data_IF_263130269692
#
_entry.id   IF_263130269692
#
_cell.length_a   1.000
_cell.length_b   1.000
_cell.length_c   1.000
_cell.angle_alpha   90.00
_cell.angle_beta   90.00
_cell.angle_gamma   90.00
#
_symmetry.space_group_name_H-M   'P 1'
#
loop_
_entity.id
_entity.type
_entity.pdbx_description
1 polymer ?
#
# COMPACT_ATOMS: atom_id res chain seq x y z
N UNK A 1 10.07 -0.02 7.88
CA UNK A 1 9.04 0.83 8.39
C UNK A 1 8.72 2.03 7.40
N UNK A 2 6.99 2.54 7.07
CA UNK A 2 7.16 3.20 6.47
C UNK A 2 5.73 3.99 7.29
N UNK A 3 5.79 5.42 7.10
CA UNK A 3 5.10 6.45 7.47
C UNK A 3 3.36 6.61 6.70
N UNK A 4 2.69 7.17 7.36
CA UNK A 4 1.21 7.38 6.83
C UNK A 4 0.68 8.34 7.71
N UNK A 5 0.13 9.83 6.49
CA UNK A 5 -0.56 10.43 6.92
C UNK A 5 -1.42 10.60 6.64
N UNK A 6 -2.94 10.61 7.36
CA UNK A 6 -4.33 10.40 6.91
C UNK A 6 -5.41 11.76 7.20
N UNK A 7 -4.27 12.35 7.83
CA UNK A 7 -5.33 14.20 8.16
C UNK A 7 -5.87 14.87 6.93
N UNK A 8 -5.54 13.81 5.49
CA UNK A 8 -6.97 14.47 3.81
C UNK A 8 -7.76 13.33 3.95
N UNK A 9 -8.24 12.00 4.64
CA UNK A 9 -8.58 10.99 4.67
C UNK A 9 -10.37 11.28 4.88
N UNK A 10 -10.83 12.20 5.65
CA UNK A 10 -11.98 12.37 5.98
C UNK A 10 -12.81 11.74 6.69
N UNK A 11 -13.72 11.11 6.25
CA UNK A 11 -14.82 10.39 6.90
C UNK A 11 -13.91 8.97 7.19
N UNK A 12 -13.27 8.40 6.31
CA UNK A 12 -12.51 7.19 5.66
C UNK A 12 -11.32 6.92 7.23
N UNK A 13 -11.04 7.89 7.66
CA UNK A 13 -9.81 7.83 8.46
C UNK A 13 -9.79 6.50 9.71
N UNK A 14 -11.19 6.18 10.02
CA UNK A 14 -10.98 4.80 10.79
C UNK A 14 -10.64 3.27 9.59
N UNK A 15 -11.36 3.53 8.10
CA UNK A 15 -11.05 2.68 7.47
C UNK A 15 -9.26 2.15 7.07
N UNK A 16 -9.08 3.36 7.02
CA UNK A 16 -7.45 3.96 6.63
C UNK A 16 -6.81 2.87 8.37
N UNK A 17 -7.08 3.37 9.31
CA UNK A 17 -6.47 2.56 10.06
C UNK A 17 -6.61 1.19 10.44
N UNK A 18 -7.60 1.01 10.25
CA UNK A 18 -8.05 -0.70 10.03
C UNK A 18 -7.33 -1.40 8.87
N UNK A 19 -7.06 -0.99 7.87
CA UNK A 19 -6.12 -0.79 6.27
C UNK A 19 -5.40 -1.26 6.69
N UNK A 20 -4.32 -0.03 7.33
CA UNK A 20 -3.04 -0.29 8.16
C UNK A 20 -2.87 -1.25 9.27
N UNK A 21 -3.62 -1.62 9.72
CA UNK A 21 -3.28 -2.80 10.36
C UNK A 21 -3.79 -4.36 10.02
N UNK A 22 -4.09 -4.24 9.17
CA UNK A 22 -4.85 -5.04 8.30
C UNK A 22 -3.47 -5.80 7.42
N UNK A 23 -2.89 -5.01 7.20
CA UNK A 23 -1.55 -5.26 6.51
C UNK A 23 -0.19 -5.02 7.45
N UNK A 24 -0.51 -4.55 8.48
CA UNK A 24 0.66 -5.00 9.64
C UNK A 24 0.44 -6.68 10.36
N UNK A 25 -0.93 -7.02 10.17
CA UNK A 25 -0.73 -8.13 10.70
C UNK A 25 -0.54 -9.43 9.60
N UNK A 26 -0.42 -8.65 8.06
CA UNK A 26 -0.17 -9.62 7.43
C UNK A 26 1.13 -10.06 6.69
N UNK A 27 1.80 -8.92 7.19
CA UNK A 27 3.12 -8.83 6.73
C UNK A 27 4.05 -8.48 7.56
N UNK A 28 5.12 -9.02 7.62
CA UNK A 28 6.77 -8.17 8.40
C UNK A 28 7.43 -7.14 8.39
N UNK A 29 7.91 -7.22 6.82
CA UNK A 29 8.75 -6.45 6.52
C UNK A 29 8.35 -5.22 6.08
N UNK A 30 7.03 -4.72 6.16
CA UNK A 30 6.68 -3.06 5.89
C UNK A 30 5.80 -3.34 6.51
N UNK A 31 5.92 -2.26 7.69
CA UNK A 31 4.97 -2.18 8.85
C UNK A 31 4.45 -0.39 8.90
N UNK A 32 3.34 -0.54 8.85
CA UNK A 32 2.79 0.84 8.55
C UNK A 32 2.93 1.60 9.73
N UNK A 33 2.85 3.13 10.24
CA UNK A 33 2.08 4.11 11.55
C UNK A 33 2.03 5.17 10.83
N UNK A 34 1.13 5.59 11.79
CA UNK A 34 0.63 7.24 11.48
C UNK A 34 2.12 8.19 11.42
N UNK A 35 1.77 9.10 10.93
CA UNK A 35 3.46 10.21 10.70
C UNK A 35 2.73 11.05 12.10
N UNK A 36 3.82 11.49 12.86
CA UNK A 36 3.59 12.60 14.03
C UNK A 36 3.17 14.06 13.24
N UNK A 37 1.97 14.76 13.65
CA UNK A 37 1.66 15.88 12.83
C UNK A 37 3.13 16.81 12.56
N UNK A 38 2.35 17.31 11.10
CA UNK A 38 3.71 18.11 10.74
C UNK A 38 5.36 17.81 10.42
N UNK A 39 4.72 16.42 10.45
CA UNK A 39 6.19 15.57 10.03
C UNK A 39 6.37 14.96 8.31
N UNK A 40 6.97 15.31 7.36
CA UNK A 40 6.58 14.44 6.15
C UNK A 40 6.05 12.83 6.07
N UNK A 41 5.46 12.33 5.60
CA UNK A 41 4.93 10.88 5.30
C UNK A 41 5.46 10.41 4.30
N UNK A 42 5.67 8.96 4.23
CA UNK A 42 6.19 8.08 3.08
C UNK A 42 4.49 8.39 2.14
N UNK A 43 3.73 8.31 2.48
CA UNK A 43 2.24 7.51 2.39
C UNK A 43 1.29 9.00 2.67
N UNK A 44 0.51 9.21 1.77
CA UNK A 44 -0.43 10.80 1.98
C UNK A 44 -1.82 9.94 1.55
N UNK A 45 -2.58 9.64 2.54
CA UNK A 45 -4.04 9.26 2.18
C UNK A 45 -4.86 10.18 2.78
N UNK A 46 -5.85 10.16 1.15
CA UNK A 46 -6.57 11.70 0.96
C UNK A 46 -8.46 10.32 0.53
N UNK A 47 -9.28 11.68 0.92
CA UNK A 47 -10.25 11.25 0.03
C UNK A 47 -10.60 11.57 -1.38
N UNK A 48 -11.08 10.98 -2.06
CA UNK A 48 -11.81 11.33 -3.44
C UNK A 48 -13.08 11.33 -3.71
N UNK A 49 -13.31 12.15 -4.35
CA UNK A 49 -14.99 12.06 -4.79
C UNK A 49 -15.25 10.74 -6.25
N UNK A 50 -14.24 10.45 -6.90
CA UNK A 50 -14.21 9.09 -7.77
C UNK A 50 -13.93 8.04 -7.20
N UNK A 51 -13.28 7.00 -8.03
CA UNK A 51 -13.02 5.47 -7.71
C UNK A 51 -11.70 5.50 -6.84
N UNK A 52 -11.05 5.43 -6.17
CA UNK A 52 -9.70 5.17 -5.10
C UNK A 52 -8.81 4.79 -6.37
N UNK A 53 -7.77 5.40 -6.51
CA UNK A 53 -6.49 5.31 -7.17
C UNK A 53 -5.37 5.52 -6.03
N UNK A 54 -4.54 4.39 -6.44
CA UNK A 54 -2.77 4.63 -5.48
C UNK A 54 -1.80 5.19 -6.90
N UNK A 55 -0.89 6.09 -6.39
CA UNK A 55 0.01 6.46 -7.27
C UNK A 55 1.08 6.31 -6.70
N UNK A 56 1.98 5.40 -7.06
CA UNK A 56 3.40 5.34 -6.26
C UNK A 56 4.19 5.78 -6.66
N UNK A 57 4.95 6.51 -6.27
CA UNK A 57 6.24 7.39 -6.41
C UNK A 57 7.67 6.48 -6.63
N UNK A 58 7.46 5.31 -5.52
CA UNK A 58 8.39 4.13 -5.55
C UNK A 58 8.40 3.32 -4.40
N UNK A 59 9.01 2.38 -4.61
CA UNK A 59 8.18 1.24 -3.14
C UNK A 59 7.89 1.89 -1.64
N UNK A 60 6.66 1.49 -1.44
CA UNK A 60 6.66 2.02 0.09
C UNK A 60 5.96 3.78 -0.23
N UNK A 61 6.05 4.43 -1.31
CA UNK A 61 6.14 5.93 -1.11
C UNK A 61 5.05 6.45 -2.24
N UNK A 62 4.48 7.34 -2.02
CA UNK A 62 3.23 8.03 -2.78
C UNK A 62 2.24 8.35 -2.21
N UNK A 63 1.01 8.70 -3.16
CA UNK A 63 -0.23 9.20 -2.45
C UNK A 63 -1.33 8.46 -3.05
N UNK A 64 -2.41 7.89 -1.86
CA UNK A 64 -3.10 7.38 -1.93
C UNK A 64 -4.96 7.68 -1.63
N UNK A 65 -6.21 7.36 -2.54
CA UNK A 65 -7.24 8.15 -2.28
C UNK A 65 -8.43 6.93 -2.00
N UNK A 66 -8.92 7.06 -0.86
CA UNK A 66 -10.27 6.26 -0.43
C UNK A 66 -11.41 7.34 -1.39
N UNK A 67 -12.06 6.67 -2.65
CA UNK A 67 -12.55 7.31 -3.05
C UNK A 67 -14.56 6.81 -2.97
N UNK A 68 -15.03 8.11 -2.83
CA UNK A 68 -16.90 8.22 -2.15
C UNK A 68 -17.13 6.93 -3.33
N UNK A 69 -17.10 6.87 -4.56
CA UNK A 69 -17.76 6.77 -5.65
C UNK A 69 -18.04 4.95 -5.42
N UNK A 70 -16.56 4.00 -4.70
CA UNK A 70 -16.67 3.31 -4.63
C UNK A 70 -17.47 2.46 -3.55
N UNK A 71 -17.87 3.36 -2.68
CA UNK A 71 -18.34 3.47 -1.35
C UNK A 71 -19.70 3.67 -1.81
N UNK A 72 -20.04 4.23 -2.34
CA UNK A 72 -21.29 4.59 -2.71
C UNK A 72 -22.24 3.28 -3.73
N UNK A 73 -21.05 2.98 -4.36
CA UNK A 73 -21.54 2.14 -5.42
C UNK A 73 -21.85 0.93 -4.49
N UNK A 74 -21.28 0.43 -3.29
CA UNK A 74 -21.20 -0.41 -2.17
C UNK A 74 -20.32 -1.46 -1.94
N UNK A 75 -19.09 -1.24 -2.13
CA UNK A 75 -18.03 -1.99 -1.81
C UNK A 75 -17.71 -1.62 -0.42
N UNK A 76 -16.86 -2.60 -0.25
CA UNK A 76 -17.04 -2.32 1.11
C UNK A 76 -15.31 -1.66 1.48
N UNK A 77 -15.74 -0.15 2.54
CA UNK A 77 -14.84 0.57 2.51
C UNK A 77 -13.16 -0.08 3.42
N UNK A 78 -14.01 -1.36 4.07
CA UNK A 78 -12.66 -1.93 4.81
C UNK A 78 -12.08 -2.68 3.78
N UNK A 79 -12.08 -3.15 3.32
CA UNK A 79 -11.53 -3.82 1.70
C UNK A 79 -10.81 -2.88 0.90
N UNK A 80 -11.28 -1.72 0.67
CA UNK A 80 -10.63 -0.60 0.06
C UNK A 80 -9.64 -0.24 0.22
N UNK A 81 -9.34 0.06 1.37
CA UNK A 81 -8.11 0.87 1.77
C UNK A 81 -6.74 -0.22 1.99
N UNK A 82 -6.77 -1.65 2.52
CA UNK A 82 -5.57 -2.43 2.03
C UNK A 82 -5.57 -2.69 0.81
N UNK A 83 -6.48 -2.72 -0.27
CA UNK A 83 -5.89 -2.94 -1.18
C UNK A 83 -5.09 -1.66 -2.01
N UNK A 84 -5.55 -0.62 -1.80
CA UNK A 84 -4.85 0.66 -2.17
C UNK A 84 -3.60 0.80 -1.45
N UNK A 85 -3.44 0.70 0.00
CA UNK A 85 -1.87 0.48 0.73
C UNK A 85 -1.61 -0.52 -0.05
N UNK A 86 -1.65 -1.81 -0.88
CA UNK A 86 -1.44 -2.72 -1.30
C UNK A 86 -0.94 -2.58 -2.66
N UNK A 87 -0.94 -1.45 -3.40
CA UNK A 87 -0.32 -0.60 -5.01
C UNK A 87 0.86 0.08 -3.72
N UNK A 88 0.88 0.77 -3.10
CA UNK A 88 2.09 1.33 -2.30
C UNK A 88 3.31 0.38 -1.75
N UNK A 89 2.59 -0.56 -1.41
CA UNK A 89 3.65 -1.77 -1.39
C UNK A 89 4.29 -2.80 -2.48
N UNK A 90 4.04 -2.63 -3.56
CA UNK A 90 4.46 -2.78 -4.91
C UNK A 90 3.72 -4.54 -5.25
N UNK A 91 2.21 -4.21 -4.80
CA UNK A 91 1.05 -5.13 -5.40
C UNK A 91 0.62 -4.70 -6.98
N UNK A 92 1.10 -5.28 -7.92
CA UNK A 92 0.16 -4.82 -9.11
C UNK A 92 -1.71 -5.29 -8.80
N UNK A 93 -2.38 -4.74 -9.59
CA UNK A 93 -3.32 -4.66 -9.85
C UNK A 93 -3.50 -6.47 -10.41
N UNK A 94 -4.99 -7.28 -10.02
CA UNK A 94 -4.95 -8.53 -10.24
C UNK A 94 -6.13 -8.94 -10.96
N UNK A 95 -6.60 -8.25 -11.62
CA UNK A 95 -8.31 -8.16 -11.91
C UNK A 95 -8.37 -8.99 -13.42
N UNK A 96 -9.15 -9.44 -14.02
CA UNK A 96 -10.40 -10.24 -12.68
C UNK A 96 -9.84 -11.51 -11.58
N UNK A 97 -10.19 -11.22 -10.76
CA UNK A 97 -10.06 -12.06 -9.74
C UNK A 97 -10.84 -12.69 -8.48
N UNK A 98 -10.76 -13.60 -7.89
CA UNK A 98 -11.67 -13.96 -6.91
C UNK A 98 -11.23 -12.96 -5.49
N UNK A 99 -12.49 -13.21 -4.76
CA UNK A 99 -12.75 -12.80 -3.21
C UNK A 99 -11.42 -12.85 -2.39
N UNK A 100 -10.62 -13.92 -2.62
CA UNK A 100 -9.49 -14.37 -1.93
C UNK A 100 -8.28 -13.50 -2.60
N UNK A 101 -7.95 -12.66 -3.38
CA UNK A 101 -7.11 -12.32 -4.02
C UNK A 101 -7.78 -10.74 -3.37
N UNK A 102 -6.83 -9.60 -2.51
CA UNK A 102 -7.03 -8.70 -2.36
C UNK A 102 -7.00 -7.63 -3.32
N UNK A 103 -6.23 -8.56 -4.25
CA UNK A 103 -5.14 -7.59 -5.23
C UNK A 103 -6.66 -7.66 -6.15
N UNK A 104 -7.43 -8.45 -6.47
CA UNK A 104 -8.40 -8.48 -7.80
C UNK A 104 -9.58 -7.38 -6.87
N UNK A 105 -9.70 -6.51 -6.23
CA UNK A 105 -10.16 -5.06 -6.12
C UNK A 105 -11.71 -5.62 -6.31
N UNK A 106 -12.18 -4.42 -6.99
CA UNK A 106 -13.81 -4.67 -7.29
C UNK A 106 -14.19 -5.32 -8.18
N UNK A 107 -12.93 -6.36 -9.07
CA UNK A 107 -13.69 -7.50 -10.17
C UNK A 107 -14.03 -8.47 -9.50
N UNK A 108 -13.76 -8.50 -7.86
CA UNK A 108 -14.24 -9.63 -7.29
C UNK A 108 -15.58 -9.31 -6.67
N UNK A 109 -16.33 -8.50 -7.16
CA UNK A 109 -17.56 -7.83 -7.17
C UNK A 109 -18.46 -7.70 -5.16
N UNK A 110 -19.07 -6.66 -5.33
CA UNK A 110 -19.27 -5.74 -4.44
C UNK A 110 -20.09 -6.95 -2.94
N UNK A 111 -20.64 -8.34 -2.95
CA UNK A 111 -20.28 -9.02 -1.87
C UNK A 111 -19.15 -9.32 -1.13
N UNK A 112 -18.15 -8.98 -1.65
CA UNK A 112 -16.87 -9.63 -1.61
C UNK A 112 -16.41 -8.29 -0.38
N UNK A 113 -16.25 -9.28 1.01
CA UNK A 113 -15.83 -7.81 2.07
C UNK A 113 -14.52 -8.62 2.47
N UNK A 114 -13.98 -9.47 2.24
CA UNK A 114 -12.49 -10.20 2.61
C UNK A 114 -11.22 -8.72 2.07
N UNK A 115 -10.71 -8.17 3.28
CA UNK A 115 -9.62 -7.67 3.42
C UNK A 115 -7.70 -7.69 3.84
N UNK A 116 -7.88 -9.03 3.56
CA UNK A 116 -6.57 -9.52 3.71
C UNK A 116 -6.19 -9.79 2.50
N UNK A 117 -5.06 -9.72 2.41
CA UNK A 117 -3.88 -10.65 1.29
C UNK A 117 -3.61 -12.11 1.35
N UNK A 118 -3.90 -12.54 0.03
CA UNK A 118 -3.56 -14.25 0.15
C UNK A 118 -2.04 -14.63 0.35
N UNK A 119 -1.64 -16.03 0.19
CA UNK A 119 -0.54 -16.09 0.52
C UNK A 119 0.43 -15.49 -0.46
N UNK A 120 0.48 -15.59 -1.22
CA UNK A 120 0.71 -15.34 -2.57
C UNK A 120 1.24 -13.45 -2.28
N UNK A 121 0.40 -12.82 -2.51
CA UNK A 121 0.46 -11.49 -2.14
C UNK A 121 1.12 -11.23 -0.72
N UNK A 122 1.32 -11.78 0.27
CA UNK A 122 2.09 -11.77 1.36
C UNK A 122 3.17 -12.17 0.86
N UNK A 123 3.46 -13.06 0.34
CA UNK A 123 4.99 -13.20 -0.02
C UNK A 123 5.65 -12.30 -0.91
N UNK A 124 5.04 -11.82 -2.02
CA UNK A 124 5.18 -10.63 -2.90
C UNK A 124 6.00 -9.57 -2.03
N UNK A 125 4.91 -8.93 -0.94
CA UNK A 125 5.69 -7.55 0.01
C UNK A 125 6.53 -8.11 0.51
N UNK A 126 6.97 -9.42 1.12
CA UNK A 126 7.81 -9.70 1.92
C UNK A 126 9.33 -9.93 0.65
N UNK A 127 8.96 -10.27 -0.09
CA UNK A 127 10.28 -9.94 -1.14
C UNK A 127 10.47 -8.50 -1.92
N UNK A 128 9.59 -7.69 -1.90
CA UNK A 128 9.97 -6.46 -2.40
C UNK A 128 10.88 -5.59 -1.18
N UNK A 129 9.97 -6.24 0.02
CA UNK A 129 10.64 -4.88 0.83
C UNK A 129 12.42 -5.70 1.52
N UNK A 130 12.39 -7.52 0.87
CA UNK A 130 14.02 -7.58 1.24
C UNK A 130 15.04 -7.30 0.20
N UNK A 131 14.45 -7.52 -0.99
CA UNK A 131 15.55 -6.97 -1.73
C UNK A 131 15.90 -5.29 -1.91
N UNK A 132 14.70 -4.96 -1.54
CA UNK A 132 15.31 -3.64 -1.77
C UNK A 132 16.27 -3.38 -0.35
N UNK A 133 16.56 -4.22 0.50
CA UNK A 133 17.84 -4.22 1.30
C UNK A 133 19.65 -4.11 0.56
N UNK A 134 18.83 -5.27 -0.16
CA UNK A 134 20.68 -5.89 -0.97
C UNK A 134 20.82 -4.43 -2.27
N UNK A 135 20.25 -3.64 -2.40
CA UNK A 135 20.43 -2.60 -3.99
C UNK A 135 21.19 -1.37 -3.06
N UNK A 136 20.81 -0.99 -1.77
CA UNK A 136 21.58 -0.05 -1.58
C UNK A 136 23.29 -0.24 -1.18
N UNK A 137 23.44 -1.53 -1.38
CA UNK A 137 25.09 -1.81 -0.80
C UNK A 137 25.91 -1.68 -1.71
N UNK A 138 25.31 -1.60 -2.98
CA UNK A 138 26.08 -1.64 -4.64
C UNK A 138 26.62 -0.49 -5.35
N UNK A 139 26.94 0.80 -4.55
CA UNK A 139 26.95 1.74 -4.72
C UNK A 139 29.01 2.60 -3.97
N UNK A 140 29.46 1.85 -4.03
CA UNK A 140 30.84 2.69 -3.69
C UNK A 140 31.90 2.03 -3.64
N UNK A 141 33.32 1.75 -4.77
CA UNK A 141 34.02 1.11 -4.66
C UNK A 141 34.55 1.33 -6.74
N UNK A 142 35.41 3.09 -6.16
CA UNK A 142 35.71 3.37 -7.63
C UNK A 142 37.10 2.80 -7.36
N UNK A 143 37.82 2.22 -7.64
CA UNK A 143 39.15 1.63 -8.06
C UNK A 143 39.91 3.25 -8.07
N UNK A 144 40.71 3.73 -8.04
CA UNK A 144 42.07 5.08 -8.50
C UNK A 144 42.98 4.25 -8.79
N UNK A 145 43.27 4.10 -10.27
CA UNK A 145 44.91 3.39 -10.80
C UNK A 145 45.60 4.65 -10.53
N UNK A 146 46.94 3.64 -9.86
CA UNK A 146 47.93 4.94 -10.09
C UNK A 146 48.91 4.42 -11.12
N UNK A 147 49.24 5.94 -11.55
CA UNK A 147 50.48 5.82 -12.74
C UNK A 147 51.78 5.33 -12.15
N UNK A 148 52.65 4.66 -12.81
CA UNK A 148 53.78 4.43 -12.93
C UNK A 148 54.30 4.45 -14.54
#
# INVERSE_FOLDING_TARGET
>A
MLSYDASGSAEFGSAVDRGAAIRNDSVGSAKLRPAASGRRANIRILADDGWPPALPTSLGNGPVWIGRQAVDEGYNTVRISPHELGRILGLPDRKPGTCSSLMSGSSAGMPCTNPYPNAAEKAEVESNFTGAFSASSAAGSVPVLLED
#
